data_IF_988363607750
#
_entry.id   IF_988363607750
#
_cell.length_a   1.000
_cell.length_b   1.000
_cell.length_c   1.000
_cell.angle_alpha   90.00
_cell.angle_beta   90.00
_cell.angle_gamma   90.00
#
_symmetry.space_group_name_H-M   'P 1'
#
loop_
_entity.id
_entity.type
_entity.pdbx_description
1 polymer ?
#
# COMPACT_ATOMS: atom_id res chain seq x y z
N UNK A 1 77.34 -9.57 1.76
CA UNK A 1 76.19 -8.63 0.88
C UNK A 1 75.17 -9.14 1.34
N UNK A 2 74.39 -8.44 2.47
CA UNK A 2 72.97 -8.93 2.70
C UNK A 2 71.64 -8.42 1.95
N UNK A 3 71.04 -9.15 0.66
CA UNK A 3 70.06 -8.33 0.44
C UNK A 3 68.73 -8.70 1.22
N UNK A 4 68.15 -7.35 1.18
CA UNK A 4 67.36 -7.00 2.68
C UNK A 4 66.00 -7.19 1.42
N UNK A 5 64.98 -7.82 1.62
CA UNK A 5 64.11 -8.96 0.93
C UNK A 5 62.97 -8.08 1.17
N UNK A 6 62.76 -6.51 1.57
CA UNK A 6 61.89 -5.89 2.12
C UNK A 6 60.29 -5.27 1.07
N UNK A 7 60.37 -6.36 0.30
CA UNK A 7 59.43 -6.01 -0.79
C UNK A 7 57.95 -6.68 -0.66
N UNK A 8 58.07 -7.85 -0.11
CA UNK A 8 57.32 -9.08 -0.18
C UNK A 8 56.17 -8.63 1.20
N UNK A 9 56.12 -7.71 2.01
CA UNK A 9 55.48 -7.42 3.22
C UNK A 9 53.80 -6.14 2.60
N UNK A 10 54.51 -5.51 1.70
CA UNK A 10 53.62 -5.15 1.29
C UNK A 10 52.08 -5.33 0.13
N UNK A 11 52.39 -6.23 -0.38
CA UNK A 11 51.72 -7.31 -1.08
C UNK A 11 50.52 -7.88 -0.05
N UNK A 12 51.30 -8.95 0.88
CA UNK A 12 50.45 -9.17 1.84
C UNK A 12 49.01 -8.31 2.44
N UNK A 13 49.78 -7.45 3.04
CA UNK A 13 48.25 -6.15 3.82
C UNK A 13 47.49 -5.83 2.73
N UNK A 14 47.96 -5.27 1.52
CA UNK A 14 46.52 -4.98 0.37
C UNK A 14 46.46 -5.70 -0.26
N UNK A 15 46.35 -7.22 -0.01
CA UNK A 15 45.78 -8.70 -0.13
C UNK A 15 44.89 -8.57 1.13
N UNK A 16 44.86 -8.46 2.29
CA UNK A 16 43.87 -8.55 3.54
C UNK A 16 42.88 -7.48 3.37
N UNK A 17 43.73 -5.96 3.15
CA UNK A 17 43.08 -4.98 3.37
C UNK A 17 42.11 -4.83 2.48
N UNK A 18 42.38 -5.12 1.19
CA UNK A 18 41.48 -5.23 -0.18
C UNK A 18 39.65 -6.57 0.32
N UNK A 19 40.28 -7.42 0.92
CA UNK A 19 39.65 -8.78 1.66
C UNK A 19 38.54 -8.02 2.42
N UNK A 20 38.80 -7.58 3.20
CA UNK A 20 38.46 -6.70 4.33
C UNK A 20 37.21 -5.49 4.05
N UNK A 21 37.90 -4.92 3.27
CA UNK A 21 36.71 -3.54 2.47
C UNK A 21 36.21 -4.37 1.35
N UNK A 22 36.38 -5.54 0.75
CA UNK A 22 35.10 -6.48 -0.02
C UNK A 22 34.33 -6.94 0.85
N UNK A 23 34.82 -7.24 1.89
CA UNK A 23 33.48 -7.65 3.13
C UNK A 23 32.94 -6.69 3.44
N UNK A 24 33.00 -5.80 3.99
CA UNK A 24 32.28 -4.71 4.76
C UNK A 24 31.74 -4.01 3.63
N UNK A 25 31.71 -3.69 2.06
CA UNK A 25 30.91 -3.59 1.19
C UNK A 25 29.91 -4.62 0.56
N UNK A 26 30.25 -5.73 0.36
CA UNK A 26 28.80 -6.46 0.55
C UNK A 26 27.62 -6.28 2.07
N UNK A 27 28.60 -6.16 2.91
CA UNK A 27 28.07 -6.23 4.59
C UNK A 27 26.86 -4.81 4.43
N UNK A 28 27.53 -3.86 4.22
CA UNK A 28 27.12 -2.31 4.17
C UNK A 28 26.04 -2.32 2.93
N UNK A 29 26.56 -3.13 2.34
CA UNK A 29 25.21 -3.16 0.66
C UNK A 29 24.01 -4.00 1.32
N UNK A 30 24.04 -4.72 1.60
CA UNK A 30 22.78 -5.72 2.26
C UNK A 30 22.35 -4.86 3.31
N UNK A 31 22.65 -4.10 4.56
CA UNK A 31 22.66 -3.16 5.19
C UNK A 31 21.85 -2.03 4.51
N UNK A 32 22.35 -1.30 3.55
CA UNK A 32 21.93 -0.13 3.02
C UNK A 32 20.66 -0.74 2.18
N UNK A 33 20.58 -1.86 1.64
CA UNK A 33 19.36 -2.47 1.00
C UNK A 33 18.23 -2.38 2.17
N UNK A 34 18.11 -3.10 3.07
CA UNK A 34 17.26 -3.82 3.63
C UNK A 34 16.29 -2.42 4.75
N UNK A 35 17.52 -1.66 4.86
CA UNK A 35 17.24 0.25 5.09
C UNK A 35 16.19 0.49 4.03
N UNK A 36 16.60 1.17 3.06
CA UNK A 36 15.73 1.14 2.16
C UNK A 36 14.18 0.58 2.01
N UNK A 37 14.46 -0.80 2.36
CA UNK A 37 12.72 -1.52 2.09
C UNK A 37 12.03 -1.23 3.73
N UNK A 38 12.93 -1.32 4.22
CA UNK A 38 12.16 -0.68 5.67
C UNK A 38 11.22 1.00 5.21
N UNK A 39 12.31 1.64 4.74
CA UNK A 39 11.92 3.09 4.51
C UNK A 39 10.52 3.08 3.86
N UNK A 40 10.49 2.37 2.75
CA UNK A 40 9.48 2.05 1.56
C UNK A 40 8.41 1.54 2.36
N UNK A 41 8.60 0.44 3.15
CA UNK A 41 7.32 -0.20 3.85
C UNK A 41 6.55 0.87 4.81
N UNK A 42 7.50 1.94 5.41
CA UNK A 42 7.05 2.64 6.53
C UNK A 42 6.09 3.78 5.32
N UNK A 43 7.07 4.35 4.57
CA UNK A 43 6.41 5.36 3.59
C UNK A 43 4.93 5.09 2.85
N UNK A 44 4.80 3.47 2.85
CA UNK A 44 3.40 3.10 2.54
C UNK A 44 2.47 3.12 3.20
N UNK A 45 2.80 2.90 4.34
CA UNK A 45 1.93 2.36 5.52
C UNK A 45 1.19 3.57 5.59
N UNK A 46 2.30 4.74 6.33
CA UNK A 46 2.06 5.69 6.09
C UNK A 46 0.60 6.52 5.55
N UNK A 47 1.32 6.30 4.13
CA UNK A 47 -0.38 6.85 3.18
C UNK A 47 -1.14 5.91 3.19
N UNK A 48 -1.25 4.42 4.04
CA UNK A 48 -2.82 3.77 4.69
C UNK A 48 -3.57 4.79 5.13
N UNK A 49 -2.64 4.70 6.67
CA UNK A 49 -3.23 5.41 7.63
C UNK A 49 -3.23 7.10 7.48
N UNK A 50 -2.90 7.46 6.66
CA UNK A 50 -3.36 9.45 6.07
C UNK A 50 -4.92 9.17 5.75
N UNK A 51 -5.00 7.86 4.57
CA UNK A 51 -5.89 8.00 3.77
C UNK A 51 -7.17 7.46 4.73
N UNK A 52 -6.80 6.91 5.70
CA UNK A 52 -8.32 6.30 6.75
C UNK A 52 -8.84 7.65 7.24
N UNK A 53 -7.68 8.74 7.85
CA UNK A 53 -7.43 9.48 8.78
C UNK A 53 -8.26 10.34 8.21
N UNK A 54 -8.18 10.62 6.82
CA UNK A 54 -8.67 11.69 5.69
C UNK A 54 -10.48 11.36 5.81
N UNK A 55 -10.79 10.03 6.12
CA UNK A 55 -12.06 9.59 5.66
C UNK A 55 -12.78 9.87 7.27
N UNK A 56 -12.09 9.90 8.37
CA UNK A 56 -12.68 10.00 9.64
C UNK A 56 -12.77 11.04 9.90
N UNK A 57 -11.71 12.23 9.15
CA UNK A 57 -11.90 13.81 9.33
C UNK A 57 -13.22 14.30 8.71
N UNK A 58 -13.26 13.69 7.58
CA UNK A 58 -14.63 13.92 6.22
C UNK A 58 -15.60 13.88 7.22
N UNK A 59 -16.09 12.50 8.26
CA UNK A 59 -16.58 11.94 8.82
C UNK A 59 -16.88 13.13 9.75
N UNK A 60 -15.84 13.93 10.75
CA UNK A 60 -16.25 14.41 11.92
C UNK A 60 -16.48 15.45 11.49
N UNK A 61 -16.33 16.67 10.61
CA UNK A 61 -16.55 17.54 9.76
C UNK A 61 -18.30 18.06 8.83
N UNK A 62 -18.59 16.88 8.73
CA UNK A 62 -19.61 16.28 7.96
C UNK A 62 -21.15 15.61 8.98
N UNK A 63 -20.46 14.96 10.02
CA UNK A 63 -21.13 14.52 10.62
C UNK A 63 -22.13 12.90 9.92
N UNK A 64 -21.41 12.45 8.75
CA UNK A 64 -21.67 11.31 8.01
C UNK A 64 -20.84 10.69 7.24
N UNK A 65 -20.56 9.34 7.24
CA UNK A 65 -19.32 8.94 6.39
C UNK A 65 -19.56 9.44 5.03
N UNK A 66 -18.59 8.95 4.13
CA UNK A 66 -18.39 8.86 2.74
C UNK A 66 -19.79 8.17 2.47
N UNK A 67 -20.27 8.93 1.23
CA UNK A 67 -21.41 8.61 0.44
C UNK A 67 -20.83 6.91 -0.37
N UNK A 68 -22.12 6.03 0.13
CA UNK A 68 -21.68 4.84 -0.93
C UNK A 68 -22.48 4.91 -2.33
N UNK A 69 -21.66 4.17 -3.51
CA UNK A 69 -22.13 4.65 -4.68
C UNK A 69 -22.71 3.28 -5.07
N UNK A 70 -22.48 2.01 -4.76
CA UNK A 70 -23.41 0.72 -4.38
C UNK A 70 -22.71 0.10 -3.20
N UNK A 71 -23.01 -1.21 -3.23
CA UNK A 71 -23.15 -2.14 -1.71
C UNK A 71 -21.51 -2.04 -1.39
N UNK A 72 -20.64 -1.78 -2.05
CA UNK A 72 -18.94 -1.92 -1.43
C UNK A 72 -18.02 -0.50 -1.75
N UNK A 73 -18.63 0.05 -2.84
CA UNK A 73 -17.63 1.14 -3.72
C UNK A 73 -18.28 2.64 -2.73
N UNK A 74 -17.35 3.20 -2.24
CA UNK A 74 -17.53 4.39 -1.65
C UNK A 74 -17.02 5.62 -2.45
N UNK A 75 -17.41 6.91 -2.44
CA UNK A 75 -17.11 8.16 -3.14
C UNK A 75 -15.98 8.93 -2.32
N UNK A 76 -14.82 7.77 -2.56
CA UNK A 76 -13.66 8.57 -2.92
C UNK A 76 -13.43 9.59 -3.25
N UNK A 77 -13.41 10.37 -4.19
CA UNK A 77 -13.51 11.57 -4.94
C UNK A 77 -14.20 12.63 -3.70
N UNK A 78 -14.57 12.42 -2.94
CA UNK A 78 -15.33 13.60 -2.12
C UNK A 78 -13.99 13.77 -0.66
N UNK A 79 -13.39 12.85 -0.63
CA UNK A 79 -11.85 12.75 0.04
C UNK A 79 -11.33 14.40 -0.27
N UNK A 80 -11.22 14.64 -1.52
CA UNK A 80 -10.47 15.67 -2.57
C UNK A 80 -11.50 16.87 -2.82
N UNK A 81 -12.80 16.48 -3.16
CA UNK A 81 -13.38 17.60 -3.84
C UNK A 81 -15.02 17.70 -3.11
N UNK A 82 -15.71 18.59 -2.99
CA UNK A 82 -17.00 18.95 -2.61
C UNK A 82 -17.82 18.69 -3.55
N UNK A 83 -18.05 17.54 -3.92
CA UNK A 83 -19.06 16.93 -4.80
C UNK A 83 -20.85 16.85 -4.38
N UNK A 84 -20.80 17.03 -3.01
CA UNK A 84 -22.01 16.95 -2.65
C UNK A 84 -22.80 18.35 -2.13
N UNK A 85 -21.66 19.01 -2.50
CA UNK A 85 -22.37 20.78 -2.37
C UNK A 85 -22.14 20.98 -0.55
N UNK A 86 -21.60 20.33 0.68
CA UNK A 86 -21.85 20.72 1.64
C UNK A 86 -21.26 21.86 1.98
N UNK A 87 -21.98 22.59 2.92
CA UNK A 87 -21.27 23.55 3.69
C UNK A 87 -20.54 23.24 4.54
N UNK A 88 -20.34 21.78 5.25
CA UNK A 88 -19.37 21.82 6.18
C UNK A 88 -17.61 21.42 6.10
N UNK A 89 -17.91 20.95 4.39
CA UNK A 89 -17.02 20.97 3.89
C UNK A 89 -15.55 21.57 4.18
N UNK A 90 -14.44 21.24 4.76
CA UNK A 90 -13.31 21.77 5.04
C UNK A 90 -12.40 21.36 4.37
N UNK A 91 -12.16 20.26 3.45
CA UNK A 91 -11.29 19.73 2.67
C UNK A 91 -10.47 20.66 1.92
N UNK A 92 -9.59 20.03 0.45
CA UNK A 92 -9.17 18.39 0.72
C UNK A 92 -8.96 18.01 1.82
N UNK A 93 -9.38 16.64 2.17
CA UNK A 93 -8.33 16.03 3.55
C UNK A 93 -7.70 15.19 3.35
N UNK A 94 -7.13 14.77 1.63
CA UNK A 94 -5.96 13.95 1.20
C UNK A 94 -5.54 14.99 -0.30
N UNK A 95 -3.71 14.89 -0.10
CA UNK A 95 -3.53 14.93 -1.28
C UNK A 95 -3.44 14.27 -2.52
N UNK A 96 -4.72 14.33 -3.19
CA UNK A 96 -4.68 13.17 -5.11
C UNK A 96 -4.95 14.43 -5.59
N UNK A 97 -5.04 13.70 -7.03
CA UNK A 97 -5.83 14.24 -7.81
C UNK A 97 -7.40 13.48 -8.23
N UNK A 98 -8.56 13.78 -8.64
CA UNK A 98 -9.50 13.11 -8.96
C UNK A 98 -9.83 12.28 -10.06
N UNK A 99 -9.73 10.84 -10.09
CA UNK A 99 -10.27 10.61 -11.70
C UNK A 99 -11.61 10.52 -11.89
N UNK A 100 -12.30 9.97 -11.06
CA UNK A 100 -13.30 9.21 -11.13
C UNK A 100 -13.68 10.24 -9.74
N UNK A 101 -15.24 9.83 -9.56
CA UNK A 101 -16.13 10.40 -8.60
C UNK A 101 -15.88 9.06 -7.35
N UNK A 102 -15.44 8.18 -7.40
CA UNK A 102 -14.85 6.87 -6.62
C UNK A 102 -13.55 7.14 -6.78
N UNK A 103 -12.95 7.74 -7.52
CA UNK A 103 -11.10 7.04 -7.63
C UNK A 103 -10.69 7.71 -7.55
N UNK A 104 -9.08 8.38 -6.79
CA UNK A 104 -8.34 9.12 -7.28
C UNK A 104 -6.82 8.48 -7.60
N UNK A 105 -6.33 9.16 -8.49
CA UNK A 105 -4.75 9.33 -8.58
C UNK A 105 -3.69 10.15 -7.76
N UNK A 106 -2.75 9.68 -7.43
CA UNK A 106 -1.60 9.54 -7.03
C UNK A 106 -0.42 9.35 -6.63
N UNK A 107 0.99 9.77 -6.13
CA UNK A 107 2.15 9.63 -6.28
C UNK A 107 2.81 7.58 -6.20
N UNK A 108 1.60 7.37 -4.61
CA UNK A 108 1.41 6.09 -4.87
C UNK A 108 1.12 4.67 -5.57
N UNK A 109 -0.01 5.46 -6.33
CA UNK A 109 -0.89 4.65 -7.42
C UNK A 109 0.23 4.52 -8.71
N UNK A 110 0.74 6.13 -8.60
CA UNK A 110 1.64 5.98 -9.85
C UNK A 110 2.99 5.07 -9.75
N UNK A 111 2.97 4.44 -8.42
CA UNK A 111 3.92 3.66 -8.16
C UNK A 111 3.80 2.10 -9.16
N UNK A 112 2.51 2.06 -9.07
CA UNK A 112 2.29 0.43 -8.89
C UNK A 112 2.07 0.62 -10.47
N UNK A 113 1.09 1.44 -11.41
CA UNK A 113 0.62 1.43 -12.44
C UNK A 113 0.55 2.87 -13.18
N UNK A 114 0.01 3.03 -14.15
CA UNK A 114 -0.69 4.27 -14.67
C UNK A 114 -1.95 4.56 -14.76
N UNK A 115 -1.97 2.50 -14.54
CA UNK A 115 -3.56 2.69 -14.66
C UNK A 115 -4.25 2.22 -13.53
N UNK A 116 -3.52 2.52 -12.23
CA UNK A 116 -3.98 2.27 -10.61
C UNK A 116 -4.71 3.38 -10.23
N UNK A 117 -5.21 3.04 -9.60
CA UNK A 117 -6.54 3.99 -8.53
C UNK A 117 -6.12 3.46 -7.16
N UNK A 118 -6.65 4.75 -6.33
CA UNK A 118 -7.34 4.55 -4.89
C UNK A 118 -8.34 4.82 -4.77
N UNK A 119 -9.02 3.53 -3.85
CA UNK A 119 -10.68 3.64 -3.94
C UNK A 119 -10.54 3.57 -2.32
N UNK A 120 -12.07 3.67 -1.45
CA UNK A 120 -12.56 3.34 -0.32
C UNK A 120 -13.47 2.62 -0.79
N UNK A 121 -13.69 1.37 -0.36
CA UNK A 121 -14.33 0.39 -0.04
C UNK A 121 -15.54 -0.13 1.17
N UNK A 122 -16.60 -0.66 1.00
CA UNK A 122 -16.56 -1.22 2.77
C UNK A 122 -16.91 -2.55 2.32
N UNK A 123 -15.48 -3.91 3.11
CA UNK A 123 -15.79 -5.03 2.93
C UNK A 123 -15.67 -5.85 3.98
N UNK A 124 -15.75 -7.14 4.04
CA UNK A 124 -15.82 -7.94 5.22
C UNK A 124 -14.60 -7.46 5.88
N UNK A 125 -14.98 -7.24 7.63
CA UNK A 125 -13.69 -6.94 8.60
C UNK A 125 -13.43 -8.71 8.91
N UNK A 126 -13.87 -9.68 9.07
CA UNK A 126 -13.29 -11.20 9.57
C UNK A 126 -12.32 -11.48 7.82
N UNK A 127 -11.50 -12.61 8.45
CA UNK A 127 -10.72 -13.13 7.62
C UNK A 127 -11.25 -13.53 6.08
N UNK A 128 -10.78 -12.88 5.02
CA UNK A 128 -11.07 -13.51 3.15
C UNK A 128 -10.96 -14.52 3.16
N UNK A 129 -11.89 -16.10 2.84
CA UNK A 129 -11.54 -17.28 2.19
C UNK A 129 -11.65 -17.18 1.10
N UNK A 130 -11.66 -16.95 0.11
CA UNK A 130 -11.11 -16.56 -1.23
C UNK A 130 -10.48 -15.36 -1.88
N UNK A 131 -9.82 -15.62 -2.67
CA UNK A 131 -9.64 -14.20 -3.72
C UNK A 131 -9.83 -13.68 -4.87
N UNK A 132 -10.72 -14.62 -5.72
CA UNK A 132 -11.49 -14.53 -6.55
C UNK A 132 -12.99 -13.57 -6.51
N UNK A 133 -13.16 -13.50 -5.32
CA UNK A 133 -14.69 -12.29 -5.22
C UNK A 133 -14.46 -11.84 -3.98
N UNK A 134 -15.05 -10.43 -4.20
CA UNK A 134 -15.54 -9.40 -3.52
C UNK A 134 -16.23 -9.73 -2.32
N UNK A 135 -15.36 -9.38 -1.02
CA UNK A 135 -15.78 -9.69 0.43
C UNK A 135 -16.40 -8.85 1.11
N UNK A 136 -17.88 -9.03 0.35
CA UNK A 136 -18.70 -8.11 0.33
C UNK A 136 -19.59 -7.90 1.71
N UNK A 137 -20.17 -6.60 2.33
CA UNK A 137 -20.65 -6.95 3.98
C UNK A 137 -21.97 -7.63 3.24
N UNK A 138 -22.57 -8.27 4.47
CA UNK A 138 -23.26 -9.51 4.12
C UNK A 138 -24.94 -8.83 3.41
N UNK A 139 -25.13 -8.37 4.36
CA UNK A 139 -26.57 -7.07 4.23
C UNK A 139 -25.94 -5.38 5.05
N UNK A 140 -26.77 -4.76 4.61
CA UNK A 140 -27.27 -3.49 5.53
C UNK A 140 -27.25 -3.97 6.77
N UNK A 141 -26.73 -2.91 7.45
CA UNK A 141 -25.87 -2.89 8.73
C UNK A 141 -25.30 -3.70 9.17
N UNK A 142 -24.84 -4.74 8.80
CA UNK A 142 -23.84 -5.62 9.17
C UNK A 142 -22.76 -4.89 10.02
N UNK A 143 -22.22 -5.56 10.70
CA UNK A 143 -21.53 -5.02 12.20
C UNK A 143 -19.82 -5.88 11.92
N UNK A 144 -20.07 -6.60 10.70
CA UNK A 144 -18.97 -7.64 10.10
C UNK A 144 -18.57 -6.56 9.19
N UNK A 145 -18.25 -5.10 9.06
CA UNK A 145 -18.23 -4.24 8.07
C UNK A 145 -16.82 -3.33 8.42
N UNK A 146 -16.28 -2.88 7.86
CA UNK A 146 -15.07 -2.21 7.70
C UNK A 146 -14.72 -1.26 6.62
N UNK A 147 -14.40 -0.57 6.50
CA UNK A 147 -14.07 0.88 5.62
C UNK A 147 -12.59 0.33 5.49
N UNK A 148 -12.40 -0.11 3.73
CA UNK A 148 -10.94 -0.53 3.30
C UNK A 148 -10.48 0.46 2.44
N UNK A 149 -9.33 1.63 2.79
CA UNK A 149 -8.58 1.65 1.75
C UNK A 149 -7.89 1.16 1.20
N UNK A 150 -7.99 1.27 -0.69
CA UNK A 150 -7.57 0.35 -1.40
C UNK A 150 -6.89 0.90 -2.85
N UNK A 151 -5.65 0.08 -3.05
CA UNK A 151 -4.86 0.78 -4.69
C UNK A 151 -5.63 -0.33 -5.19
N UNK A 152 -6.84 -0.31 -6.20
CA UNK A 152 -6.95 -1.00 -7.36
C UNK A 152 -6.24 -0.74 -9.04
N UNK A 153 -5.87 -1.47 -9.76
CA UNK A 153 -5.56 -1.48 -11.57
C UNK A 153 -6.24 -2.63 -11.96
N UNK A 154 -6.97 -2.22 -13.12
CA UNK A 154 -7.16 -3.33 -13.93
C UNK A 154 -6.08 -2.98 -15.77
N UNK A 155 -5.81 -4.11 -15.85
CA UNK A 155 -5.30 -3.55 -17.07
C UNK A 155 -5.59 -5.18 -18.43
N UNK A 156 -5.42 -4.18 -19.14
CA UNK A 156 -6.44 -4.84 -20.26
C UNK A 156 -5.25 -5.95 -21.05
N UNK A 157 -3.59 -5.82 -20.59
CA UNK A 157 -2.91 -6.59 -21.65
C UNK A 157 -2.02 -7.73 -20.60
N UNK A 158 -1.52 -7.92 -21.12
CA UNK A 158 -0.11 -9.04 -20.44
C UNK A 158 0.68 -8.66 -19.57
N UNK A 159 0.98 -6.79 -19.57
CA UNK A 159 2.22 -6.64 -19.06
C UNK A 159 2.30 -6.66 -17.38
N UNK A 160 2.47 -7.77 -16.59
CA UNK A 160 2.51 -7.73 -15.29
C UNK A 160 3.17 -6.88 -14.72
N UNK A 161 3.84 -6.02 -15.04
CA UNK A 161 5.24 -4.65 -14.03
C UNK A 161 3.82 -4.31 -13.05
N UNK A 162 2.79 -3.92 -13.23
CA UNK A 162 1.25 -3.34 -12.34
C UNK A 162 1.24 -4.94 -11.36
N UNK A 163 1.09 -5.63 -11.37
CA UNK A 163 1.02 -6.64 -10.84
C UNK A 163 2.21 -7.33 -9.79
N UNK A 164 3.07 -7.50 -10.41
CA UNK A 164 4.50 -7.36 -9.82
C UNK A 164 4.70 -5.92 -8.28
N UNK A 165 4.78 -4.62 -9.19
CA UNK A 165 4.95 -3.90 -8.16
C UNK A 165 4.22 -3.80 -7.18
N UNK A 166 2.71 -4.33 -6.91
CA UNK A 166 1.59 -4.59 -6.80
C UNK A 166 1.99 -5.27 -4.95
N UNK A 167 2.28 -6.41 -5.65
CA UNK A 167 2.77 -7.84 -5.03
C UNK A 167 4.08 -7.52 -4.08
N UNK A 168 5.02 -6.76 -4.37
CA UNK A 168 6.27 -6.26 -4.04
C UNK A 168 5.76 -5.10 -2.51
N UNK A 169 4.70 -4.37 -3.00
CA UNK A 169 4.11 -3.43 -1.99
C UNK A 169 3.54 -4.18 -0.88
N UNK A 170 2.77 -5.06 -1.36
CA UNK A 170 2.08 -6.27 -0.26
C UNK A 170 3.07 -6.80 0.32
N UNK A 171 3.80 -7.42 -0.54
CA UNK A 171 4.60 -8.14 0.77
C UNK A 171 5.89 -7.40 1.85
N UNK A 172 5.95 -6.03 1.37
CA UNK A 172 6.47 -5.10 2.33
C UNK A 172 5.79 -5.04 3.74
N UNK A 173 4.60 -4.60 2.80
CA UNK A 173 3.41 -4.10 4.16
C UNK A 173 2.83 -5.14 4.92
N UNK A 174 2.50 -6.19 4.31
CA UNK A 174 2.39 -7.45 5.08
C UNK A 174 3.33 -7.76 6.41
N UNK A 175 4.79 -8.02 5.53
CA UNK A 175 5.82 -8.13 6.66
C UNK A 175 5.58 -6.88 7.73
N UNK A 176 5.65 -6.02 7.31
CA UNK A 176 5.65 -4.82 8.40
C UNK A 176 4.80 -4.77 9.13
N UNK A 177 3.65 -5.14 9.04
CA UNK A 177 2.35 -4.88 10.11
C UNK A 177 1.68 -6.10 10.46
N UNK A 178 1.44 -7.06 9.53
CA UNK A 178 0.67 -8.24 9.40
C UNK A 178 1.77 -9.99 9.79
N UNK A 179 3.31 -9.57 9.85
CA UNK A 179 4.22 -10.53 9.97
C UNK A 179 3.67 -11.55 9.50
N UNK A 180 3.64 -11.39 7.31
CA UNK A 180 3.55 -12.42 6.76
C UNK A 180 2.26 -13.33 6.79
N UNK A 181 1.09 -12.97 7.15
CA UNK A 181 0.47 -13.80 7.44
C UNK A 181 -0.66 -14.16 6.45
N UNK A 182 -0.29 -13.34 5.40
CA UNK A 182 -1.03 -13.68 3.89
C UNK A 182 -1.94 -13.38 3.32
N UNK A 183 -2.62 -13.21 1.91
CA UNK A 183 -3.26 -12.41 1.56
C UNK A 183 -4.43 -12.38 1.52
N UNK A 184 -5.14 -12.92 2.25
CA UNK A 184 -6.40 -12.69 3.11
C UNK A 184 -6.79 -12.40 4.56
N UNK A 185 -5.51 -12.06 5.10
CA UNK A 185 -5.65 -11.81 6.51
C UNK A 185 -5.05 -10.68 7.05
N UNK A 186 -4.83 -10.56 8.42
CA UNK A 186 -4.40 -9.35 8.53
C UNK A 186 -4.82 -7.82 8.39
N UNK A 187 -4.60 -6.70 8.63
CA UNK A 187 -4.98 -5.72 7.52
C UNK A 187 -4.69 -5.55 6.72
N UNK A 188 -3.32 -5.88 5.73
CA UNK A 188 -3.22 -5.49 4.33
C UNK A 188 -3.84 -6.98 3.72
N UNK A 189 -4.60 -6.60 2.96
CA UNK A 189 -5.30 -7.86 1.69
C UNK A 189 -5.09 -7.62 0.61
N UNK A 190 -4.39 -8.74 -0.41
CA UNK A 190 -4.64 -8.75 -1.36
C UNK A 190 -5.56 -9.57 -1.94
N UNK A 191 -6.63 -8.81 -3.38
CA UNK A 191 -7.22 -9.55 -3.81
C UNK A 191 -6.86 -9.74 -5.41
N UNK A 192 -7.26 -11.25 -5.88
CA UNK A 192 -7.11 -11.21 -7.51
C UNK A 192 -8.43 -11.84 -8.26
N UNK A 193 -9.28 -10.68 -8.54
CA UNK A 193 -10.58 -11.15 -8.79
C UNK A 193 -10.67 -11.43 -10.11
N UNK A 194 -9.93 -11.37 -11.05
CA UNK A 194 -10.17 -11.83 -12.47
C UNK A 194 -8.18 -11.83 -12.82
N UNK A 195 -7.39 -12.00 -13.57
CA UNK A 195 -6.32 -12.13 -14.55
C UNK A 195 -5.66 -11.02 -14.31
N UNK A 196 -6.42 -9.84 -14.62
CA UNK A 196 -6.42 -8.73 -15.06
C UNK A 196 -7.10 -7.49 -14.15
N UNK A 197 -7.41 -7.69 -13.07
CA UNK A 197 -7.89 -6.99 -11.83
C UNK A 197 -7.45 -7.60 -10.78
N UNK A 198 -6.89 -6.52 -10.13
CA UNK A 198 -6.02 -6.77 -8.97
C UNK A 198 -6.07 -5.45 -8.01
N UNK A 199 -6.27 -5.86 -6.54
CA UNK A 199 -6.60 -4.72 -5.44
C UNK A 199 -5.47 -5.52 -4.23
N UNK A 200 -4.71 -4.17 -3.63
CA UNK A 200 -4.39 -3.70 -2.32
C UNK A 200 -5.35 -3.27 -1.48
N UNK A 201 -5.69 -3.76 -0.54
CA UNK A 201 -6.49 -3.19 0.76
C UNK A 201 -5.77 -3.23 1.83
N UNK A 202 -6.09 -1.82 2.67
CA UNK A 202 -5.88 -1.68 3.71
C UNK A 202 -7.17 -1.60 4.73
N UNK A 203 -7.28 -2.15 5.66
CA UNK A 203 -8.43 -2.19 6.59
C UNK A 203 -8.62 -0.85 7.49
N UNK A 204 -8.85 0.11 7.51
CA UNK A 204 -9.48 1.08 8.18
C UNK A 204 -10.58 0.87 9.14
N UNK A 205 -11.43 2.01 9.27
CA UNK A 205 -12.63 1.89 10.19
C UNK A 205 -13.47 1.22 10.28
N UNK A 206 -14.11 0.87 11.38
CA UNK A 206 -15.05 -0.11 11.38
C UNK A 206 -16.56 0.58 10.99
N UNK A 207 -17.30 0.29 9.79
CA UNK A 207 -18.56 1.51 9.39
C UNK A 207 -19.44 -0.16 8.54
N UNK A 208 -20.71 0.89 8.93
CA UNK A 208 -21.81 0.05 8.58
C UNK A 208 -22.51 0.41 6.92
N UNK A 209 -22.83 -1.04 6.35
CA UNK A 209 -23.22 -0.71 5.04
C UNK A 209 -24.94 -0.43 5.24
N UNK A 210 -25.01 0.79 4.28
CA UNK A 210 -26.41 1.89 4.39
C UNK A 210 -27.13 0.96 3.34
N UNK A 211 -26.77 0.73 1.82
CA UNK A 211 -27.27 0.55 0.72
C UNK A 211 -26.91 -0.92 0.35
#
# INVERSE_FOLDING_TARGET
MFILKKGAMFGLDARIALAIFGALSVISGAALYSAIQAAKAESYHQYFVEATKASEQYYLDNGKPLSQKNSQTLYTGDLITNREGLSTWKGPYMQAEVYLADANKNNITKLISNDALQSTSLLQRNNWTTNTSWPECASVGDANCAEYTGINFYHASSSNNGFTNMQNMFDLLDKLVDNSDGELKGKFRMVKVSANNHYLYYQGILRKRKI
#
